data_IF_815382948401
#
_entry.id   IF_815382948401
#
_cell.length_a   1.000
_cell.length_b   1.000
_cell.length_c   1.000
_cell.angle_alpha   90.00
_cell.angle_beta   90.00
_cell.angle_gamma   90.00
#
_symmetry.space_group_name_H-M   'P 1'
#
loop_
_entity.id
_entity.type
_entity.pdbx_description
1 polymer ?
#
# COMPACT_ATOMS: atom_id res chain seq x y z
N UNK A 1 63.12 10.50 5.62
CA UNK A 1 62.91 11.54 4.82
C UNK A 1 61.49 11.86 4.23
N UNK A 2 60.86 12.57 3.96
CA UNK A 2 59.78 13.61 3.37
C UNK A 2 58.44 13.28 3.88
N UNK A 3 57.27 13.50 4.52
CA UNK A 3 56.60 14.99 4.21
C UNK A 3 56.35 14.35 2.99
N UNK A 4 54.49 14.90 2.70
CA UNK A 4 54.14 15.91 2.89
C UNK A 4 52.32 15.53 2.88
N UNK A 5 51.50 16.77 3.78
CA UNK A 5 49.90 16.40 4.31
C UNK A 5 49.38 17.64 3.29
N UNK A 6 47.65 17.52 3.68
CA UNK A 6 46.93 18.62 3.04
C UNK A 6 46.50 18.71 1.80
N UNK A 7 45.63 19.11 1.76
CA UNK A 7 44.40 19.43 0.97
C UNK A 7 43.25 20.09 1.14
N UNK A 8 42.93 20.68 1.72
CA UNK A 8 42.02 22.00 2.14
C UNK A 8 41.69 22.53 0.98
N UNK A 9 40.34 22.37 0.41
CA UNK A 9 40.16 23.85 -0.42
C UNK A 9 38.73 24.33 0.26
N UNK A 10 38.53 25.50 0.69
CA UNK A 10 37.70 26.21 1.01
C UNK A 10 37.84 27.83 -0.13
N UNK A 11 36.85 27.82 -1.02
CA UNK A 11 36.34 28.61 -1.64
C UNK A 11 34.62 29.16 -1.48
N UNK A 12 33.90 29.64 -0.89
CA UNK A 12 33.80 30.81 -0.94
C UNK A 12 32.70 31.54 -1.85
N UNK A 13 31.49 32.28 -2.03
CA UNK A 13 30.66 32.57 -3.09
C UNK A 13 29.33 32.36 -2.87
N UNK A 14 28.41 32.79 -1.85
CA UNK A 14 28.13 34.21 -2.15
C UNK A 14 27.05 35.18 -2.90
N UNK A 15 25.97 34.54 -2.94
CA UNK A 15 25.46 35.50 -3.35
C UNK A 15 23.67 35.80 -3.22
N UNK A 16 22.71 36.36 -2.63
CA UNK A 16 21.03 36.54 -2.81
C UNK A 16 20.90 36.98 -4.20
N UNK A 17 19.46 36.60 -4.52
CA UNK A 17 18.83 37.17 -5.26
C UNK A 17 17.15 36.60 -5.53
N UNK A 18 15.97 37.87 -5.75
CA UNK A 18 15.04 37.98 -4.26
C UNK A 18 14.00 37.87 -5.40
N UNK A 19 12.67 37.40 -4.14
CA UNK A 19 11.54 37.58 -4.12
C UNK A 19 10.62 38.27 -5.64
N UNK A 20 9.91 37.63 -6.46
CA UNK A 20 9.07 37.44 -7.70
C UNK A 20 7.89 37.33 -7.41
N UNK A 21 7.15 37.73 -6.86
CA UNK A 21 5.72 37.62 -6.69
C UNK A 21 5.09 37.71 -8.60
N UNK A 22 4.32 36.85 -8.83
CA UNK A 22 3.57 36.88 -10.06
C UNK A 22 2.14 36.81 -10.03
N UNK A 23 1.69 37.34 -9.87
CA UNK A 23 -0.08 37.56 -9.60
C UNK A 23 -0.99 36.79 -10.50
N UNK A 24 -2.03 35.95 -10.24
CA UNK A 24 -2.88 35.65 -11.07
C UNK A 24 -2.87 36.24 -12.42
N UNK A 25 -3.43 34.84 -13.27
CA UNK A 25 -4.23 34.56 -14.12
C UNK A 25 -5.27 33.27 -14.11
N UNK A 26 -6.85 33.53 -13.96
CA UNK A 26 -7.40 32.72 -13.99
C UNK A 26 -8.13 32.51 -15.71
N UNK A 27 -7.60 31.62 -16.37
CA UNK A 27 -8.44 31.85 -17.51
C UNK A 27 -10.18 31.00 -17.43
N UNK A 28 -10.99 32.32 -17.67
CA UNK A 28 -12.25 32.32 -17.94
C UNK A 28 -12.90 30.52 -19.02
N UNK A 29 -14.06 30.26 -17.82
CA UNK A 29 -14.76 28.96 -18.37
C UNK A 29 -14.85 29.30 -19.73
N UNK A 30 -14.19 28.69 -21.03
CA UNK A 30 -15.03 28.32 -22.26
C UNK A 30 -15.83 27.34 -22.57
N UNK A 31 -16.97 27.37 -22.35
CA UNK A 31 -18.10 26.59 -22.44
C UNK A 31 -17.88 26.50 -24.09
N UNK A 32 -17.48 25.18 -24.76
CA UNK A 32 -17.25 24.43 -25.96
C UNK A 32 -18.65 24.08 -26.55
N UNK A 33 -19.42 24.90 -27.07
CA UNK A 33 -20.49 23.75 -27.51
C UNK A 33 -20.33 22.84 -28.69
N UNK A 34 -20.34 21.45 -28.41
CA UNK A 34 -19.96 20.35 -28.78
C UNK A 34 -21.15 20.12 -29.79
N UNK A 35 -21.28 20.80 -30.92
CA UNK A 35 -22.12 20.59 -32.04
C UNK A 35 -21.98 18.59 -32.47
N UNK A 36 -22.73 17.42 -31.69
CA UNK A 36 -22.78 16.70 -31.76
C UNK A 36 -22.77 16.50 -33.14
N UNK A 37 -21.71 15.60 -34.04
CA UNK A 37 -21.84 14.78 -35.05
C UNK A 37 -21.92 13.60 -34.86
N UNK A 38 -23.10 12.65 -34.53
CA UNK A 38 -23.80 11.37 -34.16
C UNK A 38 -22.74 10.42 -35.39
N UNK A 39 -22.05 10.07 -34.97
CA UNK A 39 -20.86 9.23 -35.50
C UNK A 39 -21.84 7.65 -34.90
N UNK A 40 -22.58 7.21 -36.38
CA UNK A 40 -23.47 5.90 -35.68
C UNK A 40 -22.16 4.88 -35.78
N UNK A 41 -22.21 4.78 -34.75
CA UNK A 41 -20.94 3.44 -34.13
C UNK A 41 -21.51 2.27 -34.45
N UNK A 42 -21.36 1.45 -35.88
CA UNK A 42 -22.04 0.20 -36.14
C UNK A 42 -21.24 -0.88 -34.82
N UNK A 43 -22.07 -0.27 -33.37
CA UNK A 43 -21.66 -1.43 -32.97
C UNK A 43 -22.07 -2.75 -33.41
N UNK A 44 -21.11 -3.82 -33.22
CA UNK A 44 -21.80 -5.55 -33.72
C UNK A 44 -23.31 -5.42 -33.00
N UNK A 45 -24.08 -5.50 -33.17
CA UNK A 45 -25.36 -6.02 -32.97
C UNK A 45 -25.07 -7.22 -32.42
N UNK A 46 -25.32 -7.08 -30.16
CA UNK A 46 -25.55 -8.36 -30.21
C UNK A 46 -26.46 -9.55 -30.81
N UNK A 47 -25.49 -10.05 -31.52
CA UNK A 47 -26.27 -11.67 -31.96
C UNK A 47 -26.54 -12.57 -30.82
N UNK A 48 -27.44 -12.47 -30.20
CA UNK A 48 -27.77 -12.70 -28.68
C UNK A 48 -28.44 -14.41 -29.77
N UNK A 49 -27.50 -15.64 -29.63
CA UNK A 49 -27.93 -16.78 -30.05
C UNK A 49 -29.16 -17.38 -29.54
N UNK A 50 -30.30 -16.58 -29.64
CA UNK A 50 -31.38 -16.96 -28.63
C UNK A 50 -32.52 -16.84 -29.52
N UNK A 51 -33.39 -17.25 -29.89
CA UNK A 51 -34.64 -16.74 -30.52
C UNK A 51 -35.42 -16.58 -30.02
N UNK A 52 -36.67 -15.85 -30.43
CA UNK A 52 -37.37 -15.24 -29.47
C UNK A 52 -38.14 -16.05 -28.97
N UNK A 53 -38.60 -17.24 -29.52
CA UNK A 53 -38.88 -18.56 -28.99
C UNK A 53 -38.16 -18.91 -27.67
N UNK A 54 -36.89 -19.26 -27.60
CA UNK A 54 -36.32 -19.52 -26.72
C UNK A 54 -36.55 -18.64 -25.46
N UNK A 55 -37.16 -17.57 -25.67
CA UNK A 55 -37.18 -16.21 -24.67
C UNK A 55 -38.69 -16.45 -23.65
N UNK A 56 -39.29 -16.78 -24.79
CA UNK A 56 -40.89 -17.11 -24.44
C UNK A 56 -41.01 -18.55 -24.01
N UNK A 57 -40.17 -19.35 -24.04
CA UNK A 57 -40.18 -20.83 -23.34
C UNK A 57 -40.12 -20.70 -21.84
N UNK A 58 -40.97 -21.46 -21.11
CA UNK A 58 -41.64 -21.35 -19.77
C UNK A 58 -40.08 -22.15 -19.14
N UNK A 59 -39.53 -21.15 -18.25
CA UNK A 59 -38.64 -21.66 -17.29
C UNK A 59 -39.07 -22.67 -16.70
N UNK A 60 -38.41 -24.16 -17.24
CA UNK A 60 -38.24 -25.32 -16.54
C UNK A 60 -37.88 -25.18 -15.25
N UNK A 61 -39.08 -25.03 -13.87
CA UNK A 61 -38.22 -25.19 -12.48
C UNK A 61 -37.46 -26.00 -12.70
N UNK A 62 -36.28 -25.16 -12.23
CA UNK A 62 -34.99 -26.33 -12.24
C UNK A 62 -34.95 -27.04 -10.96
N UNK A 63 -36.08 -27.34 -10.34
CA UNK A 63 -35.99 -28.52 -9.06
C UNK A 63 -35.31 -29.14 -9.64
N UNK A 64 -34.08 -29.37 -8.10
CA UNK A 64 -32.98 -30.12 -7.65
C UNK A 64 -33.64 -31.15 -6.86
N UNK A 65 -34.13 -32.34 -7.20
CA UNK A 65 -34.71 -33.60 -6.64
C UNK A 65 -33.35 -34.11 -5.23
N UNK A 66 -33.90 -33.15 -4.16
CA UNK A 66 -32.79 -34.02 -2.79
C UNK A 66 -33.27 -34.72 -2.17
N UNK A 67 -34.74 -35.54 -2.46
CA UNK A 67 -35.56 -36.38 -1.98
C UNK A 67 -35.07 -37.95 -2.38
N UNK A 68 -34.17 -38.11 -3.05
CA UNK A 68 -33.04 -39.49 -3.31
C UNK A 68 -32.11 -39.49 -2.58
N UNK A 69 -31.46 -40.29 -1.75
CA UNK A 69 -30.46 -40.90 -1.72
C UNK A 69 -29.13 -40.01 -2.64
N UNK A 70 -28.22 -39.98 -2.15
CA UNK A 70 -27.13 -39.51 -3.06
C UNK A 70 -26.54 -40.58 -3.92
N UNK A 71 -26.24 -40.79 -4.90
CA UNK A 71 -26.01 -41.70 -5.60
C UNK A 71 -24.53 -41.97 -5.59
N UNK A 72 -23.45 -42.88 -5.74
CA UNK A 72 -22.28 -42.65 -6.02
C UNK A 72 -21.25 -43.21 -4.93
N UNK A 73 -19.66 -43.31 -5.14
CA UNK A 73 -18.78 -43.64 -4.13
C UNK A 73 -18.87 -42.32 -3.09
N UNK A 74 -19.09 -42.80 -1.77
CA UNK A 74 -18.89 -41.88 -0.56
C UNK A 74 -17.65 -41.13 -0.78
N UNK A 75 -16.75 -40.12 -0.60
CA UNK A 75 -15.84 -39.29 -0.81
C UNK A 75 -15.58 -38.85 0.74
N UNK A 76 -14.51 -39.73 1.74
CA UNK A 76 -14.03 -39.00 2.47
C UNK A 76 -13.24 -37.93 3.08
N UNK A 77 -13.54 -36.67 3.72
CA UNK A 77 -12.96 -35.63 3.57
C UNK A 77 -11.41 -36.12 3.99
N UNK A 78 -10.38 -35.65 3.50
CA UNK A 78 -8.96 -36.12 3.39
C UNK A 78 -8.68 -35.65 4.72
N UNK A 79 -7.67 -36.02 5.84
CA UNK A 79 -7.35 -35.30 7.01
C UNK A 79 -7.13 -33.84 6.89
N UNK A 80 -7.21 -33.32 7.99
CA UNK A 80 -6.52 -32.37 7.90
C UNK A 80 -5.08 -31.60 7.45
N UNK A 81 -4.76 -30.64 6.60
CA UNK A 81 -3.12 -30.17 6.48
C UNK A 81 -2.73 -30.37 7.45
N UNK A 82 -1.43 -30.20 7.61
CA UNK A 82 -0.22 -30.15 8.83
C UNK A 82 -0.15 -28.37 9.04
N UNK A 83 -0.40 -28.01 9.83
CA UNK A 83 -0.23 -26.85 10.26
C UNK A 83 1.06 -26.32 9.95
N UNK A 84 1.42 -24.95 8.83
CA UNK A 84 2.42 -24.51 8.41
C UNK A 84 2.94 -23.66 9.52
N UNK A 85 4.31 -23.69 10.45
CA UNK A 85 4.86 -22.51 11.10
C UNK A 85 4.80 -20.95 10.59
N UNK A 86 4.23 -20.00 10.27
CA UNK A 86 4.38 -18.54 10.34
C UNK A 86 5.34 -18.10 10.73
N UNK A 87 6.07 -17.25 10.52
CA UNK A 87 7.02 -16.22 11.04
C UNK A 87 5.70 -15.05 11.79
N UNK A 88 6.27 -14.73 12.72
CA UNK A 88 5.93 -13.43 13.47
C UNK A 88 5.52 -12.47 12.05
N UNK A 89 6.27 -12.29 11.28
CA UNK A 89 6.28 -10.84 10.20
C UNK A 89 6.08 -11.02 9.09
N UNK A 90 5.18 -12.20 9.22
CA UNK A 90 4.99 -12.76 7.59
C UNK A 90 4.03 -10.97 6.81
N UNK A 91 3.73 -10.18 7.45
CA UNK A 91 3.41 -9.00 6.71
C UNK A 91 4.28 -8.30 6.35
N UNK A 92 5.58 -8.45 6.77
CA UNK A 92 6.48 -7.56 6.56
C UNK A 92 6.43 -6.48 7.88
N UNK A 93 5.94 -6.25 8.70
CA UNK A 93 5.42 -5.21 9.76
C UNK A 93 6.09 -5.82 11.15
N UNK A 94 6.21 -5.20 11.87
CA UNK A 94 7.05 -4.66 13.30
C UNK A 94 6.19 -5.01 14.32
N UNK A 95 5.67 -5.89 14.88
CA UNK A 95 4.16 -5.88 15.81
C UNK A 95 4.71 -5.87 17.19
N UNK A 96 6.11 -5.41 17.64
CA UNK A 96 6.41 -5.35 18.78
C UNK A 96 6.81 -3.74 18.87
N UNK A 97 6.42 -3.05 18.07
CA UNK A 97 6.36 -1.69 17.77
C UNK A 97 5.06 -1.09 17.68
N UNK A 98 4.56 0.42 18.35
CA UNK A 98 3.53 1.06 18.28
C UNK A 98 2.15 0.52 18.33
N UNK A 99 0.92 0.90 17.79
CA UNK A 99 0.15 0.49 17.98
C UNK A 99 -0.87 -0.54 17.21
N UNK A 100 -1.74 -1.86 17.58
CA UNK A 100 -2.19 -2.74 16.78
C UNK A 100 -2.36 -2.76 15.40
N UNK A 101 -2.77 -1.38 15.03
CA UNK A 101 -3.11 -0.98 13.77
C UNK A 101 -2.10 -0.08 12.93
N UNK A 102 -0.96 0.15 13.61
CA UNK A 102 0.47 0.23 12.78
C UNK A 102 1.12 -0.35 12.49
N UNK A 103 1.64 -0.54 10.95
CA UNK A 103 2.76 -1.39 10.72
C UNK A 103 3.84 -0.59 10.33
N UNK A 104 4.91 -0.51 11.95
CA UNK A 104 6.01 0.07 11.85
C UNK A 104 6.91 -1.44 10.55
N UNK A 105 8.10 -0.77 9.94
CA UNK A 105 8.92 -2.07 9.32
C UNK A 105 9.73 -3.00 9.57
N UNK A 106 10.22 -4.14 9.32
CA UNK A 106 10.59 -5.36 9.86
C UNK A 106 12.04 -5.16 9.82
N UNK A 107 12.14 -4.23 8.35
CA UNK A 107 13.85 -3.89 7.83
C UNK A 107 13.48 -2.17 8.35
N UNK A 108 13.88 -1.79 9.24
CA UNK A 108 14.09 -0.02 9.04
C UNK A 108 15.57 0.04 8.22
N UNK A 109 14.90 1.12 7.61
CA UNK A 109 16.47 1.65 6.50
C UNK A 109 17.26 2.86 7.60
N UNK A 110 18.48 2.11 7.64
CA UNK A 110 19.76 2.75 8.14
C UNK A 110 20.91 2.23 9.35
N UNK A 111 22.04 2.78 8.56
CA UNK A 111 23.29 1.91 9.58
C UNK A 111 23.36 1.73 10.89
N UNK A 112 22.48 3.25 12.09
CA UNK A 112 22.58 3.35 12.65
C UNK A 112 21.09 3.35 13.81
N UNK A 113 21.32 3.35 15.24
CA UNK A 113 19.82 3.40 15.60
C UNK A 113 18.89 4.59 15.55
N UNK A 114 19.97 5.65 15.63
CA UNK A 114 19.66 7.33 15.23
C UNK A 114 18.95 7.41 14.01
N UNK A 115 19.75 6.88 12.88
CA UNK A 115 19.77 6.88 11.56
C UNK A 115 17.91 6.33 11.13
N UNK A 116 18.21 5.11 11.85
CA UNK A 116 16.75 4.08 11.57
C UNK A 116 15.32 5.48 12.54
N UNK A 117 15.41 5.68 13.33
CA UNK A 117 14.68 6.54 14.07
C UNK A 117 14.67 7.66 13.28
N UNK A 118 15.49 8.52 12.24
CA UNK A 118 15.29 9.91 11.45
C UNK A 118 14.45 8.96 10.21
N UNK A 119 14.63 8.25 9.72
CA UNK A 119 13.94 7.53 8.63
C UNK A 119 12.73 7.11 9.57
N UNK A 120 12.26 6.75 10.20
CA UNK A 120 10.97 6.41 11.13
C UNK A 120 9.81 7.99 10.62
N UNK A 121 10.48 8.73 11.73
CA UNK A 121 10.46 10.33 11.94
C UNK A 121 10.01 11.22 10.30
N UNK A 122 11.23 10.90 9.31
CA UNK A 122 10.57 11.05 8.11
C UNK A 122 9.73 10.70 7.17
N UNK A 123 9.25 9.65 7.71
CA UNK A 123 7.83 8.92 6.91
C UNK A 123 6.85 8.97 7.75
N UNK A 124 6.30 9.68 8.71
CA UNK A 124 5.39 10.05 9.45
C UNK A 124 5.43 9.17 10.95
N UNK A 125 6.50 8.06 11.22
CA UNK A 125 6.07 7.52 12.25
C UNK A 125 6.35 8.86 13.47
N UNK A 126 5.37 8.58 14.37
CA UNK A 126 5.80 9.34 15.67
C UNK A 126 6.86 8.73 16.97
N UNK A 127 6.48 9.21 18.17
CA UNK A 127 6.99 8.27 18.61
C UNK A 127 6.16 6.69 19.32
N UNK A 128 6.99 5.88 19.22
CA UNK A 128 6.52 4.70 19.35
C UNK A 128 6.31 3.81 20.84
N UNK A 129 5.52 3.43 20.91
CA UNK A 129 5.36 2.44 21.73
C UNK A 129 6.16 1.22 22.00
N UNK A 130 6.60 0.24 22.55
CA UNK A 130 7.38 -0.90 22.47
C UNK A 130 6.52 -2.18 23.52
N UNK A 131 5.52 -2.21 22.89
CA UNK A 131 4.69 -3.37 24.16
C UNK A 131 5.27 -4.65 24.20
N UNK A 132 6.48 -5.18 22.58
CA UNK A 132 7.08 -6.14 22.66
C UNK A 132 8.09 -6.14 22.97
N UNK A 133 9.35 -6.84 22.27
CA UNK A 133 10.63 -6.67 22.36
C UNK A 133 11.34 -5.54 21.59
N UNK A 134 12.29 -4.76 22.13
CA UNK A 134 13.32 -3.46 21.43
C UNK A 134 14.02 -4.21 20.55
N UNK A 135 13.24 -5.19 19.36
CA UNK A 135 14.42 -5.94 18.51
C UNK A 135 15.15 -5.28 17.76
N UNK A 136 14.90 -3.91 17.51
CA UNK A 136 14.99 -2.69 16.58
C UNK A 136 16.54 -2.10 17.21
N UNK A 137 16.47 -2.43 18.71
CA UNK A 137 17.44 -1.46 19.36
C UNK A 137 17.31 -0.18 19.24
N UNK A 138 16.36 0.36 19.02
CA UNK A 138 15.67 1.81 19.01
C UNK A 138 15.81 2.52 19.84
N UNK A 139 16.53 3.84 19.98
CA UNK A 139 16.78 4.41 21.09
C UNK A 139 15.05 4.45 22.02
N UNK A 140 15.08 4.78 23.27
CA UNK A 140 13.86 4.41 23.92
C UNK A 140 14.09 5.98 25.02
N UNK A 141 12.85 6.59 25.32
CA UNK A 141 13.04 7.62 26.65
C UNK A 141 12.74 6.85 28.00
N UNK A 142 13.16 7.46 29.25
CA UNK A 142 12.57 6.99 30.55
C UNK A 142 10.88 6.16 30.62
N UNK A 143 9.99 6.63 29.45
CA UNK A 143 8.98 5.72 29.08
C UNK A 143 8.60 4.75 28.79
N UNK A 144 9.77 4.50 28.09
CA UNK A 144 9.73 3.17 26.87
C UNK A 144 9.11 3.46 25.61
N UNK A 145 9.08 4.45 25.18
CA UNK A 145 9.02 4.97 23.58
C UNK A 145 10.03 5.43 23.15
N UNK A 146 10.08 4.40 21.59
CA UNK A 146 11.17 4.52 20.86
C UNK A 146 10.76 5.54 20.01
N UNK A 147 12.07 6.09 19.71
CA UNK A 147 12.27 7.29 18.41
C UNK A 147 11.08 9.05 19.12
N UNK A 148 11.74 9.47 20.75
CA UNK A 148 10.96 10.07 21.15
C UNK A 148 11.28 11.56 20.31
N UNK A 149 10.20 12.42 20.27
CA UNK A 149 10.60 13.36 19.17
C UNK A 149 11.61 14.42 19.42
N UNK A 150 12.26 14.01 20.37
CA UNK A 150 13.40 15.00 20.78
C UNK A 150 14.61 14.37 21.38
N UNK A 151 15.54 13.61 19.99
CA UNK A 151 16.67 13.26 20.50
C UNK A 151 17.57 13.88 19.75
#
# INVERSE_FOLDING_TARGET
MNHKPFGRSVFAGIRNHPRWAAAIAVPVVAASVVTGTTMASAGPQPTLAVSASALQAKSAAHIMDFGSAPAGKQIHPRGHAKPIKESWHIDGCDHDYGTANQCVPWAIPGATAQAKCAWLQSNGFGPLTVPGKNRQHLPENAEGEACPANV
#
